data_IF_717728478836
#
_entry.id   IF_717728478836
#
_cell.length_a   1.000
_cell.length_b   1.000
_cell.length_c   1.000
_cell.angle_alpha   90.00
_cell.angle_beta   90.00
_cell.angle_gamma   90.00
#
_symmetry.space_group_name_H-M   'P 1'
#
loop_
_entity.id
_entity.type
_entity.pdbx_description
1 polymer ?
#
# COMPACT_ATOMS: atom_id res chain seq x y z
N UNK A 1 -37.62 12.29 -12.73
CA UNK A 1 -36.93 13.55 -11.79
C UNK A 1 -36.24 13.30 -10.57
N UNK A 2 -37.76 12.33 -9.79
CA UNK A 2 -37.75 11.95 -8.32
C UNK A 2 -37.22 10.80 -8.39
N UNK A 3 -36.93 9.82 -9.26
CA UNK A 3 -36.30 8.79 -9.12
C UNK A 3 -34.86 8.82 -8.88
N UNK A 4 -33.97 9.77 -9.35
CA UNK A 4 -32.51 9.86 -9.04
C UNK A 4 -32.13 10.46 -7.35
N UNK A 5 -32.86 11.02 -6.71
CA UNK A 5 -32.90 11.47 -5.24
C UNK A 5 -33.30 10.25 -4.72
N UNK A 6 -33.89 9.42 -4.71
CA UNK A 6 -35.08 7.97 -4.27
C UNK A 6 -33.56 7.00 -4.72
N UNK A 7 -33.01 6.96 -5.38
CA UNK A 7 -31.80 6.26 -6.17
C UNK A 7 -30.53 6.51 -5.28
N UNK A 8 -29.92 7.54 -4.86
CA UNK A 8 -28.79 8.41 -4.05
C UNK A 8 -29.18 8.10 -2.67
N UNK A 9 -30.65 8.46 -2.11
CA UNK A 9 -30.87 7.90 -0.94
C UNK A 9 -30.60 6.25 -0.64
N UNK A 10 -31.23 5.77 -1.72
CA UNK A 10 -31.20 4.11 -1.50
C UNK A 10 -29.56 3.56 -1.25
N UNK A 11 -28.44 4.66 -2.14
CA UNK A 11 -27.37 4.06 -1.82
C UNK A 11 -26.44 4.49 -1.17
N UNK A 12 -26.35 5.57 -0.20
CA UNK A 12 -25.89 6.21 0.71
C UNK A 12 -26.21 5.43 1.90
N UNK A 13 -27.77 5.14 2.04
CA UNK A 13 -28.52 4.90 3.66
C UNK A 13 -28.76 3.52 3.56
N UNK A 14 -28.45 2.44 2.34
CA UNK A 14 -28.84 1.00 2.46
C UNK A 14 -27.53 -0.04 1.55
N UNK A 15 -26.73 0.83 0.61
CA UNK A 15 -26.08 -0.80 -0.61
C UNK A 15 -24.84 0.37 -0.12
N UNK A 16 -23.82 0.85 0.26
CA UNK A 16 -23.13 1.00 0.64
C UNK A 16 -22.38 0.13 2.20
N UNK A 17 -23.84 0.35 2.99
CA UNK A 17 -23.48 -0.22 4.52
C UNK A 17 -23.50 -2.10 3.80
N UNK A 18 -24.34 -2.89 3.31
CA UNK A 18 -24.77 -3.81 2.67
C UNK A 18 -23.46 -4.70 1.89
N UNK A 19 -22.27 -2.87 1.41
CA UNK A 19 -21.19 -3.36 0.65
C UNK A 19 -20.16 -3.68 1.78
N UNK A 20 -20.42 -3.06 2.61
CA UNK A 20 -19.38 -3.05 3.99
C UNK A 20 -19.65 -4.23 4.57
N UNK A 21 -20.63 -4.96 4.50
CA UNK A 21 -21.08 -5.67 5.18
C UNK A 21 -20.53 -7.02 4.69
N UNK A 22 -21.42 -6.99 3.02
CA UNK A 22 -20.49 -8.13 2.05
C UNK A 22 -18.81 -8.25 2.18
N UNK A 23 -18.33 -7.13 2.38
CA UNK A 23 -16.69 -7.39 2.40
C UNK A 23 -16.09 -7.95 3.03
N UNK A 24 -16.73 -7.68 4.68
CA UNK A 24 -15.95 -8.00 6.13
C UNK A 24 -16.53 -9.81 6.01
N UNK A 25 -18.00 -10.02 6.04
CA UNK A 25 -18.34 -11.26 5.69
C UNK A 25 -17.76 -12.36 4.93
N UNK A 26 -17.03 -12.13 4.03
CA UNK A 26 -16.52 -12.73 2.48
C UNK A 26 -14.88 -12.71 2.86
N UNK A 27 -14.52 -11.64 3.91
CA UNK A 27 -12.93 -11.76 4.04
C UNK A 27 -12.34 -10.83 3.14
N UNK A 28 -13.42 -9.74 2.31
CA UNK A 28 -12.30 -9.02 0.98
C UNK A 28 -10.65 -8.69 1.25
N UNK A 29 -11.11 -7.68 2.26
CA UNK A 29 -9.90 -7.46 2.98
C UNK A 29 -9.39 -8.33 4.41
N UNK A 30 -8.56 -8.54 4.41
CA UNK A 30 -7.68 -9.57 5.86
C UNK A 30 -6.33 -9.25 6.06
N UNK A 31 -5.83 -9.73 7.05
CA UNK A 31 -4.75 -10.04 7.78
C UNK A 31 -4.24 -11.06 7.16
N UNK A 32 -3.04 -10.84 6.12
CA UNK A 32 -2.71 -12.44 5.48
C UNK A 32 -1.29 -12.76 6.23
N UNK A 33 -0.35 -11.41 6.67
CA UNK A 33 0.71 -12.27 7.62
C UNK A 33 0.13 -11.57 9.32
N UNK A 34 0.66 -12.16 10.39
CA UNK A 34 0.28 -11.54 11.64
C UNK A 34 1.37 -11.72 12.59
N UNK A 35 1.44 -10.87 13.66
CA UNK A 35 2.73 -10.55 14.35
C UNK A 35 2.23 -10.69 15.70
N UNK A 36 3.08 -11.61 16.74
CA UNK A 36 2.35 -11.78 18.13
C UNK A 36 2.99 -10.17 18.68
N UNK A 37 3.64 -9.40 18.18
CA UNK A 37 4.27 -7.83 18.70
C UNK A 37 4.27 -7.04 17.54
N UNK A 38 3.28 -6.83 16.79
CA UNK A 38 3.31 -5.98 15.60
C UNK A 38 3.88 -4.60 15.71
N UNK A 39 4.62 -4.25 14.88
CA UNK A 39 4.88 -2.91 14.65
C UNK A 39 5.23 -1.71 13.74
N UNK A 40 5.25 -2.35 12.63
CA UNK A 40 4.89 -1.99 11.14
C UNK A 40 3.94 -2.79 10.61
N UNK A 41 3.01 -2.01 10.64
CA UNK A 41 1.66 -2.28 9.51
C UNK A 41 2.18 -2.25 8.54
N UNK A 42 1.66 -3.20 7.02
CA UNK A 42 1.69 -2.63 5.75
C UNK A 42 0.44 -3.20 5.10
N UNK A 43 0.06 -1.89 4.68
CA UNK A 43 -1.52 -2.01 3.91
C UNK A 43 -1.50 -1.91 2.21
N UNK A 44 -1.77 -2.93 1.40
CA UNK A 44 -2.21 -2.41 0.03
C UNK A 44 -2.86 -3.72 -0.41
N UNK A 45 -3.56 -3.07 -2.12
CA UNK A 45 -4.16 -3.21 -2.70
C UNK A 45 -3.96 -3.92 -4.19
N UNK A 46 -4.67 -4.71 -4.69
CA UNK A 46 -4.68 -4.83 -6.01
C UNK A 46 -3.33 -5.30 -6.62
N UNK A 47 -2.73 -4.83 -7.78
CA UNK A 47 -1.35 -4.93 -8.31
C UNK A 47 -0.15 -4.62 -6.88
N UNK A 48 -0.25 -3.85 -6.17
CA UNK A 48 0.56 -3.42 -5.05
C UNK A 48 0.73 -4.48 -4.08
N UNK A 49 -0.05 -5.68 -4.19
CA UNK A 49 -0.16 -6.50 -3.10
C UNK A 49 0.87 -7.63 -3.43
N UNK A 50 1.26 -7.88 -4.79
CA UNK A 50 2.11 -8.74 -5.46
C UNK A 50 3.27 -7.75 -5.30
N UNK A 51 3.53 -6.68 -5.57
CA UNK A 51 5.04 -6.29 -5.52
C UNK A 51 5.67 -5.64 -4.11
N UNK A 52 4.56 -5.98 -3.18
CA UNK A 52 5.01 -5.87 -1.57
C UNK A 52 5.44 -7.49 -1.26
N UNK A 53 4.64 -8.65 -1.55
CA UNK A 53 4.99 -9.89 -2.19
C UNK A 53 6.35 -10.52 -2.61
N UNK A 54 6.87 -9.70 -3.45
CA UNK A 54 8.14 -9.38 -3.99
C UNK A 54 9.24 -8.94 -3.54
N UNK A 55 8.56 -7.55 -3.00
CA UNK A 55 9.70 -6.88 -1.99
C UNK A 55 10.27 -7.78 -0.67
N UNK A 56 9.27 -8.85 -0.39
CA UNK A 56 9.77 -9.41 0.87
C UNK A 56 10.49 -10.65 0.52
N UNK A 57 10.13 -11.19 -0.65
CA UNK A 57 11.00 -12.35 -1.35
C UNK A 57 12.56 -11.60 -1.70
N UNK A 58 12.39 -10.45 -2.28
CA UNK A 58 14.04 -10.14 -2.82
C UNK A 58 14.37 -9.52 -0.99
N UNK A 59 13.79 -9.27 0.12
CA UNK A 59 14.53 -8.67 1.05
C UNK A 59 14.57 -10.45 1.68
N UNK A 60 14.43 -11.10 0.99
CA UNK A 60 14.53 -12.67 1.80
C UNK A 60 13.79 -12.44 3.29
N UNK A 61 12.55 -11.81 3.18
CA UNK A 61 11.80 -12.20 4.22
C UNK A 61 10.47 -12.77 4.08
N UNK A 62 10.38 -14.09 4.48
CA UNK A 62 9.61 -14.79 4.49
C UNK A 62 8.11 -14.80 5.97
N UNK A 63 7.20 -15.47 5.44
CA UNK A 63 6.28 -14.82 6.26
C UNK A 63 6.61 -15.48 8.03
N UNK A 64 7.68 -15.78 7.81
CA UNK A 64 7.58 -16.52 9.58
C UNK A 64 8.85 -15.56 9.82
N UNK A 65 9.56 -14.95 9.17
CA UNK A 65 10.80 -14.20 9.61
C UNK A 65 9.85 -12.76 9.54
N UNK A 66 8.58 -11.97 8.40
CA UNK A 66 7.96 -11.05 8.57
C UNK A 66 7.23 -10.78 10.48
N UNK A 67 6.73 -12.07 10.62
CA UNK A 67 6.01 -11.97 12.01
C UNK A 67 7.35 -12.08 13.32
N UNK A 68 8.01 -12.73 13.32
CA UNK A 68 9.27 -12.49 14.11
C UNK A 68 9.29 -10.98 14.52
N UNK A 69 10.10 -10.33 12.91
CA UNK A 69 9.95 -8.66 13.38
C UNK A 69 9.42 -7.83 13.40
N UNK A 70 7.93 -8.69 13.56
CA UNK A 70 6.44 -7.29 13.94
C UNK A 70 6.00 -6.71 12.47
N UNK A 71 6.65 -7.03 11.31
CA UNK A 71 5.26 -7.03 10.40
C UNK A 71 4.18 -7.80 10.68
N UNK A 72 3.35 -6.70 9.88
CA UNK A 72 1.68 -7.03 10.13
C UNK A 72 1.32 -6.62 8.63
N UNK A 73 0.85 -7.48 7.90
CA UNK A 73 0.49 -7.13 6.47
C UNK A 73 -1.29 -7.86 6.44
N UNK A 74 -1.83 -6.85 5.64
CA UNK A 74 -3.06 -6.42 4.98
C UNK A 74 -3.59 -6.07 3.90
N UNK A 75 -4.48 -7.20 3.32
CA UNK A 75 -4.70 -6.98 1.50
C UNK A 75 -6.32 -6.14 1.80
N UNK A 76 -6.27 -5.40 1.05
CA UNK A 76 -7.64 -4.64 0.73
C UNK A 76 -7.82 -5.04 -0.79
N UNK A 77 -9.46 -5.99 -0.77
CA UNK A 77 -10.05 -6.76 -1.95
C UNK A 77 -11.18 -5.62 -1.97
N UNK A 78 -11.73 -4.59 -1.13
CA UNK A 78 -12.75 -3.54 -1.66
C UNK A 78 -11.89 -2.22 -1.42
N UNK A 79 -11.45 -1.48 -1.78
CA UNK A 79 -10.99 0.04 -2.03
C UNK A 79 -11.88 0.68 -1.39
N UNK A 80 -12.79 1.09 -1.66
CA UNK A 80 -13.76 2.30 -1.29
C UNK A 80 -14.93 1.68 -1.18
N UNK A 81 -16.23 1.58 -0.84
CA UNK A 81 -15.55 2.37 0.74
C UNK A 81 -14.90 1.41 2.01
N UNK A 82 -13.68 2.02 2.18
CA UNK A 82 -12.97 0.95 3.34
C UNK A 82 -13.61 0.54 4.76
N UNK A 83 -13.50 -0.64 4.35
CA UNK A 83 -13.99 -1.54 5.65
C UNK A 83 -13.40 -1.21 6.97
N UNK A 84 -14.05 -0.31 7.76
CA UNK A 84 -13.76 0.10 9.08
C UNK A 84 -13.30 -0.67 10.13
N UNK A 85 -13.95 -2.02 10.59
CA UNK A 85 -14.15 -2.96 11.44
C UNK A 85 -12.84 -3.78 11.33
N UNK A 86 -12.49 -4.02 10.20
CA UNK A 86 -11.24 -4.86 9.77
C UNK A 86 -9.45 -4.44 9.66
N UNK A 87 -9.81 -2.81 9.37
CA UNK A 87 -9.09 -1.84 9.37
C UNK A 87 -8.32 -1.20 10.92
N UNK A 88 -9.24 -0.84 11.41
CA UNK A 88 -9.36 -1.07 13.11
C UNK A 88 -8.37 -1.95 13.34
N UNK A 89 -9.08 -3.26 13.29
CA UNK A 89 -8.17 -4.50 13.65
C UNK A 89 -7.11 -4.35 13.28
N UNK A 90 -6.89 -4.53 11.93
CA UNK A 90 -5.53 -4.48 11.40
C UNK A 90 -4.75 -3.43 12.07
N UNK A 91 -4.83 -2.19 12.63
CA UNK A 91 -4.18 -1.10 13.08
C UNK A 91 -4.12 -1.28 14.71
N UNK A 92 -4.73 -2.37 15.29
CA UNK A 92 -4.26 -2.35 16.67
C UNK A 92 -2.79 -2.55 16.59
N UNK A 93 -1.96 -2.22 18.09
CA UNK A 93 -0.84 -2.90 18.76
C UNK A 93 0.22 -1.81 17.40
N UNK A 94 -0.19 -1.98 16.57
CA UNK A 94 0.97 -1.10 15.77
C UNK A 94 1.37 0.29 16.18
N UNK A 95 2.71 0.29 15.68
CA UNK A 95 3.28 1.89 15.73
C UNK A 95 3.31 2.59 14.17
N UNK A 96 3.32 2.04 13.35
CA UNK A 96 3.26 2.62 12.01
C UNK A 96 2.64 1.73 11.61
N UNK A 97 2.23 2.49 10.52
CA UNK A 97 1.24 1.89 8.84
C UNK A 97 2.12 2.44 7.62
N UNK A 98 2.40 1.42 7.07
CA UNK A 98 2.77 2.10 5.59
C UNK A 98 1.94 1.70 4.23
N UNK A 99 0.93 2.74 4.02
CA UNK A 99 0.38 2.32 3.09
C UNK A 99 0.91 2.31 1.22
N UNK A 100 0.83 1.13 1.03
CA UNK A 100 1.51 0.95 -0.15
C UNK A 100 0.15 0.37 -1.67
N UNK A 101 -0.04 1.54 -2.54
CA UNK A 101 -0.85 1.69 -3.29
C UNK A 101 -0.40 2.68 -4.41
N UNK A 102 -1.08 2.21 -5.58
CA UNK A 102 -0.71 3.00 -6.97
C UNK A 102 -1.29 4.32 -7.05
N UNK A 103 -0.58 5.43 -8.00
CA UNK A 103 -0.90 6.34 -8.03
C UNK A 103 -1.50 7.30 -7.17
N UNK A 104 -2.39 8.21 -6.58
CA UNK A 104 -2.73 8.95 -5.71
C UNK A 104 -3.17 8.39 -4.45
N UNK A 105 -2.98 8.64 -3.46
CA UNK A 105 -3.78 8.38 -2.32
C UNK A 105 -5.03 8.14 -2.17
N UNK A 106 -5.29 6.72 -2.31
CA UNK A 106 -7.34 6.62 -1.82
C UNK A 106 -7.35 5.62 -0.78
N UNK A 107 -6.45 4.67 -0.27
CA UNK A 107 -6.49 3.63 1.11
C UNK A 107 -6.43 4.73 1.79
N UNK A 108 -4.82 4.89 1.89
CA UNK A 108 -4.27 5.82 2.39
C UNK A 108 -5.17 7.35 3.45
N UNK A 109 -5.50 7.75 2.66
CA UNK A 109 -6.75 9.23 3.60
C UNK A 109 -7.58 8.40 3.90
N UNK A 110 -8.53 7.09 3.50
CA UNK A 110 -9.61 6.55 4.04
C UNK A 110 -9.16 6.18 5.37
N UNK A 111 -8.12 5.04 5.58
CA UNK A 111 -7.13 4.87 6.77
C UNK A 111 -6.40 6.01 7.99
N UNK A 112 -6.38 7.52 7.40
CA UNK A 112 -6.44 8.42 8.27
C UNK A 112 -7.40 8.81 8.66
N UNK A 113 -8.46 8.95 7.89
CA UNK A 113 -9.71 8.88 8.24
C UNK A 113 -10.13 8.31 9.48
N UNK A 114 -10.30 6.93 9.58
CA UNK A 114 -10.88 6.13 10.05
C UNK A 114 -9.88 5.97 11.82
N UNK A 115 -9.12 6.56 11.67
CA UNK A 115 -7.79 6.24 13.20
C UNK A 115 -7.65 7.63 13.45
N UNK A 116 -8.48 8.90 13.01
CA UNK A 116 -7.84 10.46 13.40
C UNK A 116 -8.12 10.52 14.64
N UNK A 117 -9.41 9.96 15.05
CA UNK A 117 -10.33 10.31 16.36
C UNK A 117 -9.47 9.10 17.61
N UNK A 118 -8.85 8.29 17.21
CA UNK A 118 -8.26 7.37 18.23
C UNK A 118 -6.84 8.22 18.91
N UNK A 119 -7.25 7.72 20.33
CA UNK A 119 -6.02 8.42 21.32
C UNK A 119 -4.72 8.59 20.69
N UNK A 120 -3.96 9.46 21.10
CA UNK A 120 -2.74 9.75 20.56
C UNK A 120 -2.08 8.55 20.81
N UNK A 121 -1.82 7.93 22.24
CA UNK A 121 -0.88 7.14 22.67
C UNK A 121 -1.44 5.39 22.06
N UNK A 122 -2.40 5.17 21.14
CA UNK A 122 -2.55 3.85 20.88
C UNK A 122 -2.77 4.24 18.90
N UNK A 123 -2.80 5.41 18.84
CA UNK A 123 -2.77 5.89 16.95
C UNK A 123 -1.40 5.67 16.77
N UNK A 124 -1.47 4.03 15.37
CA UNK A 124 -0.32 4.39 14.98
C UNK A 124 0.10 5.68 13.66
N UNK A 125 1.27 6.21 13.36
CA UNK A 125 1.92 6.77 12.57
C UNK A 125 0.99 6.16 11.22
N UNK A 126 0.50 6.96 9.87
CA UNK A 126 0.18 6.11 8.98
C UNK A 126 1.12 7.29 7.56
N UNK A 127 1.66 6.27 6.88
CA UNK A 127 2.58 7.01 5.56
C UNK A 127 2.04 6.38 4.87
N UNK A 128 2.96 6.99 3.69
CA UNK A 128 2.25 5.78 2.21
C UNK A 128 3.37 6.39 1.06
N UNK A 129 2.63 7.53 0.57
CA UNK A 129 3.28 8.55 -0.67
C UNK A 129 4.22 9.16 -0.20
N UNK A 130 4.18 9.96 1.13
CA UNK A 130 4.90 10.92 1.52
C UNK A 130 5.23 10.14 2.91
N UNK A 131 5.91 10.73 4.03
CA UNK A 131 7.23 10.50 4.56
C UNK A 131 5.72 11.25 6.23
N UNK A 132 5.92 11.10 7.19
CA UNK A 132 5.77 11.90 8.48
C UNK A 132 5.51 13.74 8.16
N UNK A 133 6.57 13.48 7.02
CA UNK A 133 5.83 15.49 7.18
C UNK A 133 4.96 15.70 6.36
N UNK A 134 4.72 14.78 5.60
CA UNK A 134 3.42 14.79 4.90
C UNK A 134 4.18 15.66 3.14
N UNK A 135 2.62 15.96 2.39
CA UNK A 135 2.89 16.29 0.67
C UNK A 135 3.44 18.06 0.94
N UNK A 136 2.36 18.34 1.42
CA UNK A 136 3.02 20.18 1.44
C UNK A 136 3.59 20.78 2.94
N UNK A 137 4.64 19.94 3.04
CA UNK A 137 6.24 20.31 3.97
C UNK A 137 6.74 20.81 3.32
N UNK A 138 7.37 21.94 3.86
CA UNK A 138 8.39 23.25 3.17
C UNK A 138 9.63 22.41 2.85
N UNK A 139 10.88 22.26 1.60
CA UNK A 139 9.89 23.22 0.54
C UNK A 139 8.86 21.94 -0.09
N UNK A 140 9.08 20.95 -0.04
CA UNK A 140 8.20 19.62 -0.32
C UNK A 140 8.47 18.38 0.72
N UNK A 141 7.29 17.20 0.58
CA UNK A 141 7.55 16.53 1.57
C UNK A 141 8.33 15.36 0.66
N UNK A 142 9.16 14.67 1.38
CA UNK A 142 9.74 13.36 0.83
C UNK A 142 8.93 12.34 -0.09
N UNK A 143 9.25 12.24 -1.21
CA UNK A 143 8.05 11.01 -1.62
C UNK A 143 8.62 9.70 -1.15
N UNK A 144 8.20 8.91 -0.10
CA UNK A 144 8.57 7.34 -0.04
C UNK A 144 8.13 6.81 -1.56
N UNK A 145 6.78 6.71 -1.84
CA UNK A 145 6.29 6.11 -3.08
C UNK A 145 5.80 6.85 -4.16
N UNK A 146 6.50 6.98 -5.09
CA UNK A 146 5.60 7.99 -6.08
C UNK A 146 4.29 7.71 -6.69
N UNK A 147 3.79 8.94 -6.95
CA UNK A 147 2.47 9.09 -7.46
C UNK A 147 2.49 8.71 -8.92
N UNK A 148 3.62 8.59 -9.96
CA UNK A 148 3.59 9.21 -11.25
C UNK A 148 4.66 7.71 -11.46
N UNK A 149 3.92 7.33 -12.47
CA UNK A 149 4.55 5.85 -13.01
C UNK A 149 4.03 4.70 -12.88
N UNK A 150 4.81 3.73 -12.86
CA UNK A 150 4.40 2.62 -12.13
C UNK A 150 5.44 1.81 -10.88
N UNK A 151 4.92 1.49 -9.59
CA UNK A 151 5.86 1.30 -8.48
C UNK A 151 6.51 -0.25 -8.82
N UNK A 152 7.33 -0.33 -8.45
CA UNK A 152 8.44 -1.67 -8.40
C UNK A 152 8.06 -1.95 -7.42
N UNK A 153 8.63 -4.01 -7.27
CA UNK A 153 8.84 -4.05 -5.54
C UNK A 153 10.32 -3.80 -5.65
N UNK A 154 11.57 -3.31 -6.66
CA UNK A 154 12.93 -2.82 -5.26
C UNK A 154 12.23 -1.18 -4.45
N UNK A 155 11.48 -0.64 -5.80
CA UNK A 155 10.96 0.75 -5.01
C UNK A 155 10.45 0.60 -3.34
N UNK A 156 9.80 -0.34 -3.78
CA UNK A 156 8.86 -1.06 -2.59
C UNK A 156 9.96 -1.19 -1.33
N UNK A 157 10.74 -2.43 -1.58
CA UNK A 157 11.63 -3.02 -1.07
C UNK A 157 12.89 -2.04 -0.19
N UNK A 158 12.95 -0.80 -0.90
CA UNK A 158 14.13 -0.33 -0.16
C UNK A 158 13.24 0.56 0.74
N UNK A 159 11.67 0.85 0.42
CA UNK A 159 11.05 1.73 2.00
C UNK A 159 10.62 0.90 3.40
N UNK A 160 10.69 -0.43 2.90
CA UNK A 160 10.23 -1.34 3.70
C UNK A 160 11.52 -1.42 4.59
N UNK A 161 13.05 -1.71 3.98
CA UNK A 161 13.90 -2.10 4.95
C UNK A 161 14.16 -0.49 5.56
N UNK A 162 14.25 0.33 5.07
CA UNK A 162 14.39 1.49 5.97
C UNK A 162 13.29 1.85 7.10
N UNK A 163 12.06 1.15 6.62
CA UNK A 163 11.22 0.98 8.07
C UNK A 163 11.49 0.50 9.09
N UNK A 164 11.85 -1.02 8.68
CA UNK A 164 12.53 -2.00 9.57
C UNK A 164 13.36 -1.76 10.10
N UNK A 165 14.77 -0.75 9.44
CA UNK A 165 15.75 -0.86 9.96
C UNK A 165 15.78 0.49 11.39
N UNK A 166 14.87 1.11 11.57
CA UNK A 166 14.50 2.49 12.50
C UNK A 166 14.59 0.64 14.02
N UNK A 167 13.79 -0.38 14.28
CA UNK A 167 13.96 -1.00 14.87
C UNK A 167 14.52 -2.26 15.03
N UNK A 168 14.64 -3.10 13.94
CA UNK A 168 15.52 -3.70 13.26
C UNK A 168 16.92 -3.98 12.73
N UNK A 169 17.72 -4.34 13.56
CA UNK A 169 19.37 -4.61 12.10
C UNK A 169 19.36 -6.21 11.67
N UNK A 170 19.42 -6.33 10.50
CA UNK A 170 19.47 -7.43 9.72
C UNK A 170 20.83 -7.29 8.94
N UNK A 171 21.57 -8.39 9.07
CA UNK A 171 22.73 -7.88 7.98
C UNK A 171 22.33 -8.94 6.72
N UNK A 172 21.52 -10.12 6.94
CA UNK A 172 20.45 -10.23 5.67
C UNK A 172 20.05 -9.77 4.83
N UNK A 173 19.02 -8.82 5.53
CA UNK A 173 18.01 -7.70 4.74
C UNK A 173 19.34 -6.00 4.17
N UNK A 174 20.31 -6.02 4.52
CA UNK A 174 21.13 -4.83 4.14
C UNK A 174 21.89 -5.52 3.50
N UNK A 175 22.43 -7.24 2.79
CA UNK A 175 22.92 -7.36 2.19
C UNK A 175 22.24 -7.63 0.72
N UNK A 176 20.92 -8.34 0.98
CA UNK A 176 20.21 -7.97 -0.27
C UNK A 176 19.51 -6.90 -0.98
N UNK A 177 19.36 -5.78 0.16
CA UNK A 177 19.07 -4.25 -0.66
C UNK A 177 20.31 -4.29 -0.81
N UNK A 178 21.48 -4.04 -0.88
CA UNK A 178 23.04 -3.97 -1.87
C UNK A 178 23.12 -4.72 -3.15
N UNK A 179 22.50 -6.22 -2.78
CA UNK A 179 22.22 -7.18 -4.09
C UNK A 179 21.78 -6.09 -4.95
N UNK A 180 20.15 -5.65 -4.04
CA UNK A 180 19.25 -4.85 -5.44
C UNK A 180 19.80 -3.91 -6.08
N UNK A 181 20.29 -3.01 -5.28
CA UNK A 181 21.45 -1.91 -5.71
C UNK A 181 22.10 -2.08 -6.69
N UNK A 182 23.15 -3.07 -6.39
CA UNK A 182 24.32 -3.46 -7.33
C UNK A 182 23.34 -3.88 -8.47
N UNK A 183 22.23 -4.51 -8.94
CA UNK A 183 21.65 -4.97 -9.58
C UNK A 183 20.82 -3.95 -10.88
N UNK A 184 20.22 -3.29 -9.82
CA UNK A 184 19.87 -1.74 -10.63
C UNK A 184 20.86 -1.43 -11.59
N UNK A 185 21.95 -0.62 -10.74
CA UNK A 185 23.05 0.24 -11.22
C UNK A 185 23.95 -0.69 -12.82
N UNK A 186 24.01 -2.37 -12.72
CA UNK A 186 24.26 -2.62 -13.87
C UNK A 186 23.45 -2.55 -15.06
N UNK A 187 21.54 -2.52 -15.00
CA UNK A 187 21.03 -2.41 -15.89
C UNK A 187 21.42 -1.07 -16.46
N UNK A 188 21.24 0.28 -15.52
CA UNK A 188 21.23 1.68 -15.98
C UNK A 188 22.38 1.71 -17.53
N UNK A 189 23.78 0.81 -17.07
CA UNK A 189 24.66 0.90 -17.84
C UNK A 189 24.15 0.20 -19.54
N UNK A 190 23.23 -0.65 -19.53
CA UNK A 190 22.78 -1.61 -20.39
C UNK A 190 21.68 -1.19 -21.24
N UNK A 191 21.46 -0.31 -20.65
CA UNK A 191 19.96 0.34 -21.46
C UNK A 191 20.40 0.83 -22.73
N UNK A 192 20.35 0.35 -23.68
CA UNK A 192 20.18 0.84 -25.04
C UNK A 192 18.41 1.58 -25.38
N UNK A 193 18.35 2.75 -25.39
CA UNK A 193 16.68 3.46 -25.20
C UNK A 193 15.94 3.13 -25.90
N UNK A 194 15.39 1.86 -26.46
CA UNK A 194 14.01 1.42 -27.06
C UNK A 194 13.01 1.55 -26.61
N UNK A 195 12.38 2.91 -26.53
CA UNK A 195 11.11 3.66 -25.78
C UNK A 195 9.99 2.42 -26.99
N UNK A 196 9.42 1.46 -26.70
CA UNK A 196 7.83 1.44 -26.96
C UNK A 196 6.98 2.35 -26.72
N UNK A 197 6.86 3.06 -28.11
CA UNK A 197 5.38 4.05 -27.98
C UNK A 197 3.80 2.72 -27.78
N UNK A 198 3.63 3.62 -26.49
CA UNK A 198 2.43 2.56 -26.06
C UNK A 198 1.53 2.64 -27.21
N UNK A 199 0.69 1.26 -27.85
CA UNK A 199 0.22 1.31 -28.70
C UNK A 199 -1.40 0.79 -28.30
N UNK A 200 -2.62 0.80 -28.59
CA UNK A 200 -3.56 0.28 -29.00
C UNK A 200 -3.41 -1.09 -29.51
N UNK A 201 -4.44 -2.12 -29.14
CA UNK A 201 -4.29 -3.58 -29.24
C UNK A 201 -5.43 -2.75 -30.79
N UNK A 202 -4.61 -4.11 -31.90
CA UNK A 202 -5.19 -3.75 -33.03
C UNK A 202 -6.83 -3.81 -32.98
N UNK A 203 -7.93 -3.28 -33.91
CA UNK A 203 -9.00 -3.37 -33.64
C UNK A 203 -9.78 -2.99 -32.05
N UNK A 204 -9.05 -2.05 -31.52
CA UNK A 204 -9.24 -1.56 -30.37
C UNK A 204 -10.18 0.05 -30.67
N UNK A 205 -11.78 0.06 -29.84
CA UNK A 205 -12.37 1.06 -30.45
C UNK A 205 -11.33 2.75 -29.98
N UNK A 206 -10.62 2.31 -28.90
CA UNK A 206 -9.93 3.63 -28.76
C UNK A 206 -8.89 4.23 -29.54
N UNK A 207 -8.27 3.30 -30.91
CA UNK A 207 -7.73 3.67 -31.63
C UNK A 207 -8.17 4.67 -32.51
N UNK A 208 -9.16 5.61 -32.45
CA UNK A 208 -10.42 6.56 -33.54
C UNK A 208 -10.04 7.74 -32.35
N UNK A 209 -9.74 7.67 -31.13
CA UNK A 209 -9.73 8.85 -30.45
C UNK A 209 -8.66 9.71 -29.96
N UNK A 210 -7.15 8.69 -30.62
CA UNK A 210 -5.81 9.90 -30.59
C UNK A 210 -5.42 10.70 -31.69
#
# INVERSE_FOLDING_TARGET
PDDRLVQEERLLHHKLYAALAYARVNRLNRIVIDSPNPRLGIITCGKSYLDVRQAFDDLGIDDRLAAEIGIRLYKVGMVWPLESEGVRHFAEGLEEILVVEEKRQLVEYQLKEELYNWREDVRPRVIGKFDEKGEWAQPHGEWLLPACGELTPAMIARVIAARIGRYVTSDRIKARLSFLEAQERALEKTVVPMQRIPHFCSGCPHNTST
#
